data_IF_300116354670
#
_entry.id   IF_300116354670
#
_cell.length_a   1.000
_cell.length_b   1.000
_cell.length_c   1.000
_cell.angle_alpha   90.00
_cell.angle_beta   90.00
_cell.angle_gamma   90.00
#
_symmetry.space_group_name_H-M   'P 1'
#
loop_
_entity.id
_entity.type
_entity.pdbx_description
1 polymer ?
#
# COMPACT_ATOMS: atom_id res chain seq x y z
N UNK A 1 10.36 -15.19 6.67
CA UNK A 1 10.97 -16.04 5.61
C UNK A 1 10.01 -16.13 4.21
N UNK A 2 8.59 -15.71 4.18
CA UNK A 2 8.04 -15.41 2.95
C UNK A 2 8.51 -14.45 2.33
N UNK A 3 8.87 -13.42 2.86
CA UNK A 3 9.17 -12.23 2.09
C UNK A 3 10.30 -12.25 1.54
N UNK A 4 11.58 -13.13 1.61
CA UNK A 4 12.87 -13.26 1.42
C UNK A 4 12.77 -14.34 0.54
N UNK A 5 11.61 -15.39 0.03
CA UNK A 5 11.32 -16.16 -0.65
C UNK A 5 10.70 -15.60 -2.13
N UNK A 6 9.85 -14.44 -1.34
CA UNK A 6 9.34 -13.72 -3.01
C UNK A 6 10.12 -12.77 -3.80
N UNK A 7 11.19 -12.28 -3.13
CA UNK A 7 12.25 -11.74 -3.70
C UNK A 7 13.03 -12.80 -4.83
N UNK A 8 13.64 -13.87 -3.60
CA UNK A 8 13.99 -14.90 -4.47
C UNK A 8 13.43 -15.31 -5.42
N UNK A 9 11.85 -15.27 -5.80
CA UNK A 9 11.09 -16.11 -7.04
C UNK A 9 10.74 -14.77 -8.16
N UNK A 10 10.83 -13.85 -7.82
CA UNK A 10 10.44 -12.70 -8.40
C UNK A 10 11.43 -12.63 -9.73
N UNK A 11 12.65 -12.69 -9.38
CA UNK A 11 13.95 -12.55 -10.68
C UNK A 11 14.34 -11.09 -10.36
N UNK A 12 13.87 -10.40 -9.78
CA UNK A 12 14.06 -8.80 -9.54
C UNK A 12 15.51 -8.41 -9.06
N UNK A 13 16.20 -7.70 -9.40
CA UNK A 13 17.69 -7.41 -9.05
C UNK A 13 17.71 -6.56 -7.67
N UNK A 14 18.43 -7.26 -6.49
CA UNK A 14 17.96 -6.99 -5.22
C UNK A 14 19.01 -5.82 -4.86
N UNK A 15 19.84 -5.28 -5.64
CA UNK A 15 20.43 -3.84 -5.73
C UNK A 15 19.17 -2.71 -5.24
N UNK A 16 18.56 -2.88 -5.59
CA UNK A 16 17.56 -1.59 -5.24
C UNK A 16 16.46 -2.28 -3.79
N UNK A 17 16.25 -3.43 -3.63
CA UNK A 17 15.28 -3.85 -3.01
C UNK A 17 15.82 -4.40 -1.49
N UNK A 18 15.72 -3.66 -0.13
CA UNK A 18 15.68 -4.02 1.06
C UNK A 18 14.66 -4.62 1.78
N UNK A 19 15.08 -5.67 2.73
CA UNK A 19 13.83 -5.72 3.56
C UNK A 19 13.94 -5.50 4.70
N UNK A 20 13.30 -4.61 5.47
CA UNK A 20 12.64 -3.71 6.57
C UNK A 20 12.92 -4.94 7.29
N UNK A 21 13.82 -4.91 8.63
CA UNK A 21 13.72 -5.09 9.89
C UNK A 21 12.43 -5.08 10.85
N UNK A 22 12.45 -6.30 11.77
CA UNK A 22 11.26 -5.72 12.47
C UNK A 22 11.11 -4.31 13.29
N UNK A 23 10.54 -3.75 13.38
CA UNK A 23 10.49 -2.28 13.76
C UNK A 23 9.87 -2.43 15.23
N UNK A 24 9.79 -1.59 16.45
CA UNK A 24 8.91 -1.17 16.98
C UNK A 24 8.19 -0.28 16.59
N UNK A 25 7.03 0.17 17.02
CA UNK A 25 6.44 1.05 17.10
C UNK A 25 6.98 2.85 16.67
N UNK A 26 7.65 3.05 17.60
CA UNK A 26 8.46 4.49 17.09
C UNK A 26 9.76 4.14 16.08
N UNK A 27 10.41 3.26 16.32
CA UNK A 27 10.70 2.76 14.71
C UNK A 27 10.11 2.75 13.83
N UNK A 28 9.25 2.23 13.32
CA UNK A 28 8.50 2.44 12.35
C UNK A 28 7.78 3.56 12.04
N UNK A 29 7.54 5.00 13.11
CA UNK A 29 7.16 6.11 12.80
C UNK A 29 8.38 6.73 12.33
N UNK A 30 9.49 6.55 12.90
CA UNK A 30 10.85 7.48 12.03
C UNK A 30 11.24 6.36 10.60
N UNK A 31 11.30 5.70 10.42
CA UNK A 31 11.37 5.05 9.40
C UNK A 31 10.12 5.32 8.20
N UNK A 32 8.81 5.47 8.90
CA UNK A 32 7.83 6.44 7.59
C UNK A 32 7.93 7.47 7.64
N UNK A 33 9.01 8.48 8.28
CA UNK A 33 9.38 9.60 8.28
C UNK A 33 9.83 10.23 6.85
N UNK A 34 10.94 8.93 6.88
CA UNK A 34 12.03 9.36 6.29
C UNK A 34 11.59 8.75 4.78
N UNK A 35 10.73 8.08 4.47
CA UNK A 35 10.31 7.58 3.08
C UNK A 35 9.49 8.76 2.00
N UNK A 36 9.77 8.62 0.72
CA UNK A 36 9.24 9.85 0.13
C UNK A 36 7.76 9.21 -0.47
N UNK A 37 7.58 7.89 -0.65
CA UNK A 37 6.17 7.28 -0.64
C UNK A 37 5.42 6.34 0.06
N UNK A 38 4.86 5.81 0.77
CA UNK A 38 4.34 4.63 1.08
C UNK A 38 3.41 3.64 -0.02
N UNK A 39 3.94 2.66 -0.10
CA UNK A 39 2.33 1.77 -1.62
C UNK A 39 1.96 0.71 -0.14
N UNK A 40 1.32 0.61 0.15
CA UNK A 40 0.62 -1.36 0.71
C UNK A 40 -0.62 -1.21 0.52
N UNK A 41 -1.30 -1.80 0.81
CA UNK A 41 -2.73 -2.60 1.58
C UNK A 41 -3.20 -2.09 2.68
N UNK A 42 -4.76 -2.16 2.72
CA UNK A 42 -5.24 -1.31 4.07
C UNK A 42 -4.63 -1.96 5.29
N UNK A 43 -3.76 -1.75 5.93
CA UNK A 43 -2.93 -2.04 6.94
C UNK A 43 -2.77 -1.00 7.96
N UNK A 44 -2.21 -0.98 8.66
CA UNK A 44 -1.49 -0.04 9.91
C UNK A 44 -0.27 0.68 9.28
N UNK A 45 0.99 0.46 8.72
CA UNK A 45 1.56 0.93 8.32
C UNK A 45 1.26 2.24 6.79
N UNK A 46 0.50 1.66 6.33
CA UNK A 46 -0.10 2.84 5.17
C UNK A 46 -1.41 3.47 5.62
N UNK A 47 -2.01 3.17 6.89
CA UNK A 47 -2.94 4.26 7.95
C UNK A 47 -1.92 4.94 8.53
N UNK A 48 -0.19 4.51 8.89
CA UNK A 48 0.46 5.51 9.92
C UNK A 48 1.21 6.64 8.78
N UNK A 49 1.62 6.14 7.59
CA UNK A 49 2.05 7.29 6.66
C UNK A 49 0.76 8.56 6.48
N UNK A 50 -0.48 7.95 6.45
CA UNK A 50 -1.66 9.18 6.43
C UNK A 50 -1.55 10.32 7.30
N UNK A 51 -0.95 9.73 8.58
CA UNK A 51 -1.46 10.44 9.89
C UNK A 51 0.00 11.04 10.13
N UNK A 52 1.57 10.41 9.67
CA UNK A 52 2.41 11.34 9.70
C UNK A 52 2.56 12.53 8.01
N UNK A 53 1.55 12.68 7.56
CA UNK A 53 0.90 13.19 6.08
C UNK A 53 2.36 12.91 5.25
N UNK A 54 2.66 12.06 5.17
CA UNK A 54 3.31 11.06 4.07
C UNK A 54 2.69 11.09 3.13
N UNK A 55 3.31 10.82 1.62
CA UNK A 55 2.42 10.48 0.67
C UNK A 55 2.17 9.07 0.40
N UNK A 56 0.91 8.75 0.00
CA UNK A 56 0.62 7.13 0.45
C UNK A 56 -0.03 7.09 -0.74
N UNK A 57 -0.37 5.26 -1.21
CA UNK A 57 -1.57 4.53 -1.99
C UNK A 57 -1.47 3.51 -1.19
N UNK A 58 -2.79 3.64 -0.82
CA UNK A 58 -3.57 2.30 -0.18
C UNK A 58 -4.22 1.70 -1.33
N UNK A 59 -4.00 -0.03 -1.74
CA UNK A 59 -4.66 -0.65 -2.25
C UNK A 59 -5.66 -1.44 -1.80
N UNK A 60 -6.95 -1.41 -2.22
CA UNK A 60 -8.13 -1.64 -1.78
C UNK A 60 -8.73 -3.01 -2.44
N UNK A 61 -8.87 -4.43 -1.89
CA UNK A 61 -9.41 -5.25 -2.28
C UNK A 61 -10.75 -5.93 -1.87
N UNK A 62 -10.75 -6.70 -0.75
CA UNK A 62 -12.07 -7.19 -0.16
C UNK A 62 -12.37 -6.35 0.96
N UNK A 63 -11.96 -5.27 0.97
CA UNK A 63 -12.20 -3.86 2.17
C UNK A 63 -12.38 -2.48 1.41
N UNK A 64 -13.46 -1.55 2.36
CA UNK A 64 -14.02 -0.98 1.51
C UNK A 64 -13.20 0.56 1.94
N UNK A 65 -13.21 0.87 0.55
CA UNK A 65 -12.23 1.86 0.53
C UNK A 65 -12.82 3.57 1.00
N UNK A 66 -13.79 3.36 0.80
CA UNK A 66 -14.71 4.89 1.02
C UNK A 66 -14.92 4.73 2.76
N UNK A 67 -15.08 4.17 3.80
CA UNK A 67 -14.77 3.64 4.92
C UNK A 67 -13.65 3.95 5.98
N UNK A 68 -12.74 3.53 4.88
CA UNK A 68 -11.27 3.21 5.75
C UNK A 68 -9.98 3.87 5.23
N UNK A 69 -10.58 4.82 4.46
CA UNK A 69 -9.22 5.74 3.66
C UNK A 69 -10.27 7.12 3.06
N UNK A 70 -9.33 8.38 3.32
CA UNK A 70 -9.54 9.72 3.04
C UNK A 70 -8.54 10.08 2.01
N UNK A 71 -9.36 10.24 0.79
CA UNK A 71 -8.00 10.55 -0.71
C UNK A 71 -7.77 12.31 -0.12
N UNK A 72 -6.50 12.08 -0.57
CA UNK A 72 -6.39 13.49 -0.76
C UNK A 72 -5.70 14.09 -1.82
N UNK A 73 -5.06 15.22 -2.14
CA UNK A 73 -3.99 15.32 -3.21
C UNK A 73 -2.55 14.52 -3.14
N UNK A 74 -2.29 13.91 -1.44
CA UNK A 74 -0.88 13.13 -1.48
C UNK A 74 -1.20 11.75 -1.42
N UNK A 75 -2.13 11.27 -0.36
CA UNK A 75 -2.77 10.13 -0.49
C UNK A 75 -4.03 9.61 -1.20
N UNK A 76 -3.43 8.63 -1.95
CA UNK A 76 -4.43 8.06 -3.08
C UNK A 76 -4.82 7.21 -3.04
N UNK A 77 -6.17 6.17 -3.22
CA UNK A 77 -7.07 5.06 -3.18
C UNK A 77 -6.48 4.18 -4.29
N UNK A 78 -6.66 3.10 -4.18
CA UNK A 78 -6.79 2.49 -5.87
C UNK A 78 -7.57 1.41 -5.23
N UNK A 79 -8.73 0.75 -5.64
CA UNK A 79 -9.17 -0.11 -5.49
C UNK A 79 -10.49 -1.11 -6.41
N UNK A 80 -10.61 -2.03 -6.27
CA UNK A 80 -10.65 -3.52 -7.21
C UNK A 80 -12.31 -2.98 -7.80
N UNK A 81 -12.84 -1.60 -7.87
CA UNK A 81 -13.98 -1.35 -8.03
C UNK A 81 -15.47 -2.19 -7.73
N UNK A 82 -15.14 -3.33 -6.99
CA UNK A 82 -15.97 -4.62 -5.95
C UNK A 82 -16.71 -3.64 -5.07
N UNK A 83 -18.22 -3.27 -4.87
CA UNK A 83 -19.55 -2.66 -4.08
C UNK A 83 -19.21 -3.75 -2.95
N UNK A 84 -18.26 -3.52 -1.53
CA UNK A 84 -18.22 -4.20 -0.53
C UNK A 84 -19.58 -4.13 0.00
N UNK A 85 -20.29 -4.91 -0.05
CA UNK A 85 -21.62 -5.03 0.56
C UNK A 85 -21.45 -4.98 2.48
N UNK A 86 -20.77 -5.50 2.84
CA UNK A 86 -20.86 -5.66 4.33
C UNK A 86 -19.32 -5.64 4.70
N UNK A 87 -19.08 -4.37 5.33
CA UNK A 87 -17.97 -3.90 5.88
C UNK A 87 -17.50 -4.70 7.23
N UNK A 88 -18.78 -5.49 7.49
CA UNK A 88 -17.88 -5.91 8.89
C UNK A 88 -17.92 -7.67 9.26
N UNK A 89 -18.38 -8.23 7.69
CA UNK A 89 -18.50 -9.47 7.12
C UNK A 89 -17.11 -9.74 6.18
N UNK A 90 -15.63 -9.36 6.10
CA UNK A 90 -15.16 -9.45 4.87
C UNK A 90 -15.02 -11.03 4.70
N UNK A 91 -15.26 -11.29 2.88
CA UNK A 91 -15.13 -12.17 2.58
C UNK A 91 -13.88 -12.64 2.51
N UNK A 92 -12.58 -13.65 2.86
CA UNK A 92 -11.37 -13.63 2.75
C UNK A 92 -11.06 -14.67 1.59
N UNK A 93 -12.17 -15.13 0.75
CA UNK A 93 -12.08 -15.62 -0.70
C UNK A 93 -12.11 -14.53 -1.84
N UNK A 94 -12.52 -13.36 -1.47
CA UNK A 94 -12.54 -12.50 -1.92
C UNK A 94 -11.33 -11.77 -2.49
N UNK A 95 -10.63 -12.82 -3.88
CA UNK A 95 -9.59 -12.19 -4.32
C UNK A 95 -9.40 -10.82 -5.48
N UNK A 96 -10.72 -9.94 -5.12
CA UNK A 96 -10.60 -8.73 -6.27
C UNK A 96 -9.25 -8.36 -6.68
N UNK A 97 -8.86 -7.43 -5.63
CA UNK A 97 -7.32 -7.03 -5.79
C UNK A 97 -6.46 -7.12 -6.71
N UNK A 98 -6.63 -8.67 -7.27
CA UNK A 98 -6.36 -9.51 -8.84
C UNK A 98 -6.95 -8.07 -10.10
N UNK A 99 -7.77 -7.54 -9.88
CA UNK A 99 -8.17 -6.85 -10.81
C UNK A 99 -7.66 -5.52 -11.18
N UNK A 100 -6.77 -4.80 -10.07
CA UNK A 100 -6.40 -3.74 -9.91
C UNK A 100 -4.85 -3.74 -10.76
N UNK A 101 -4.76 -3.17 -11.85
CA UNK A 101 -3.48 -3.20 -12.89
C UNK A 101 -2.61 -2.56 -12.62
N UNK A 102 -1.49 -2.77 -12.34
CA UNK A 102 0.26 -2.60 -12.11
C UNK A 102 0.39 -1.15 -12.38
N UNK A 103 0.26 -1.05 -13.87
CA UNK A 103 0.44 -0.02 -14.39
C UNK A 103 -0.66 1.29 -13.71
N UNK A 104 -1.77 1.37 -13.54
CA UNK A 104 -2.62 2.18 -12.32
C UNK A 104 -2.16 2.50 -11.33
N UNK A 105 -0.96 1.63 -10.36
CA UNK A 105 -0.17 1.98 -9.19
C UNK A 105 0.89 2.83 -9.68
N UNK A 106 1.17 2.18 -10.83
CA UNK A 106 2.44 2.84 -11.36
C UNK A 106 2.14 4.60 -11.96
N UNK A 107 1.28 4.84 -12.27
CA UNK A 107 0.49 6.15 -12.59
C UNK A 107 0.43 7.11 -11.34
N UNK A 108 -0.20 6.17 -10.22
CA UNK A 108 -0.29 7.37 -9.35
C UNK A 108 1.13 7.71 -8.75
N UNK A 109 2.17 6.65 -8.24
CA UNK A 109 2.98 6.23 -7.89
C UNK A 109 4.17 7.98 -8.54
N UNK A 110 4.13 7.74 -10.00
CA UNK A 110 5.40 8.82 -10.73
C UNK A 110 4.15 10.09 -10.09
N UNK A 111 2.79 10.34 -9.85
CA UNK A 111 2.15 11.21 -9.93
C UNK A 111 2.72 12.15 -8.48
N UNK A 112 2.73 11.57 -7.93
CA UNK A 112 2.89 11.69 -6.30
C UNK A 112 4.59 11.90 -6.08
N UNK A 113 5.53 11.27 -7.02
CA UNK A 113 6.86 11.57 -6.76
C UNK A 113 7.49 12.58 -7.82
N UNK A 114 6.61 13.67 -8.35
CA UNK A 114 7.06 14.28 -9.11
C UNK A 114 8.21 14.20 -10.08
N UNK A 115 8.34 12.92 -10.86
CA UNK A 115 8.73 12.88 -11.93
C UNK A 115 8.06 13.89 -13.09
N UNK A 116 8.91 15.03 -13.37
CA UNK A 116 9.19 15.99 -14.70
C UNK A 116 10.17 14.71 -16.10
#
# INVERSE_FOLDING_TARGET
EFAKEVLNLSGIDETHIELAPKFSLEELIAFTKMMNLIIGNDSGPTHLAFALNKASITIFGATPSYRNAFQTHINKIIDAGKKIQNAKHIDKSDFCITRIEEEDIFKLAKGLLNEK
#
